data_IF_383477427537
#
_entry.id   IF_383477427537
#
_cell.length_a   1.000
_cell.length_b   1.000
_cell.length_c   1.000
_cell.angle_alpha   90.00
_cell.angle_beta   90.00
_cell.angle_gamma   90.00
#
_symmetry.space_group_name_H-M   'P 1'
#
loop_
_entity.id
_entity.type
_entity.pdbx_description
1 polymer ?
#
# COMPACT_ATOMS: atom_id res chain seq x y z
N UNK A 1 -8.56 -3.00 1.79
CA UNK A 1 -10.12 -3.61 1.40
C UNK A 1 -11.29 -3.88 2.78
N UNK A 2 -10.54 -4.32 4.40
CA UNK A 2 -11.30 -4.00 5.76
C UNK A 2 -11.76 -2.94 5.72
N UNK A 3 -10.81 -1.97 5.99
CA UNK A 3 -11.57 -0.51 6.18
C UNK A 3 -13.09 -0.28 5.28
N UNK A 4 -13.31 -0.06 4.29
CA UNK A 4 -14.35 -0.04 3.42
C UNK A 4 -15.72 -0.44 3.75
N UNK A 5 -15.80 -1.93 3.79
CA UNK A 5 -16.76 -3.19 4.63
C UNK A 5 -16.99 -2.83 5.89
N UNK A 6 -16.03 -1.82 6.97
CA UNK A 6 -16.82 -1.65 8.12
C UNK A 6 -17.30 -0.69 7.90
N UNK A 7 -17.20 0.50 7.03
CA UNK A 7 -18.02 1.77 7.03
C UNK A 7 -19.19 0.99 6.42
N UNK A 8 -19.54 1.00 5.31
CA UNK A 8 -20.74 0.58 4.84
C UNK A 8 -21.24 -0.71 5.72
N UNK A 9 -21.33 -1.68 6.59
CA UNK A 9 -22.13 -1.90 7.79
C UNK A 9 -22.10 -1.41 8.82
N UNK A 10 -21.03 -0.17 9.27
CA UNK A 10 -21.84 0.66 9.91
C UNK A 10 -23.12 1.51 9.82
N UNK A 11 -23.18 2.11 8.27
CA UNK A 11 -23.71 2.64 7.66
C UNK A 11 -24.92 1.84 7.70
N UNK A 12 -25.31 0.90 7.65
CA UNK A 12 -26.24 0.02 7.21
C UNK A 12 -26.66 -0.15 8.54
N UNK A 13 -26.17 -0.12 9.94
CA UNK A 13 -26.31 -0.12 11.11
C UNK A 13 -26.32 -1.65 11.64
N UNK A 14 -25.58 -2.48 11.10
CA UNK A 14 -24.95 -4.05 11.37
C UNK A 14 -23.60 -3.23 12.17
N UNK A 15 -23.98 -4.34 13.02
CA UNK A 15 -22.90 -4.77 14.21
C UNK A 15 -21.42 -5.70 13.79
N UNK A 16 -20.51 -5.46 13.99
CA UNK A 16 -19.35 -5.34 13.56
C UNK A 16 -18.27 -5.05 14.65
N UNK A 17 -17.72 -5.93 14.19
CA UNK A 17 -16.14 -6.07 15.50
C UNK A 17 -14.78 -6.53 14.36
N UNK A 18 -13.62 -5.97 14.69
CA UNK A 18 -12.65 -6.02 14.02
C UNK A 18 -11.45 -6.51 14.81
N UNK A 19 -10.99 -7.56 14.46
CA UNK A 19 -9.61 -7.99 15.71
C UNK A 19 -8.20 -8.29 14.36
N UNK A 20 -7.56 -7.76 14.79
CA UNK A 20 -6.00 -7.50 14.04
C UNK A 20 -4.76 -7.46 14.77
N UNK A 21 -3.71 -8.53 14.45
CA UNK A 21 -2.92 -9.37 14.89
C UNK A 21 -1.88 -8.77 15.82
N UNK A 22 -1.75 -6.92 14.98
CA UNK A 22 -0.73 -6.52 15.82
C UNK A 22 -1.45 -5.25 16.08
N UNK A 23 -1.48 -4.32 17.15
CA UNK A 23 -1.37 -2.77 16.95
C UNK A 23 -0.98 -2.31 15.49
N UNK A 24 -1.47 -1.01 15.05
CA UNK A 24 -1.09 -0.29 14.28
C UNK A 24 0.43 0.36 14.67
N UNK A 25 1.36 -0.05 14.14
CA UNK A 25 2.82 0.90 14.05
C UNK A 25 2.89 1.27 12.62
N UNK A 26 3.54 2.68 12.78
CA UNK A 26 3.66 3.17 11.74
C UNK A 26 5.11 3.16 11.28
N UNK A 27 4.90 2.81 9.70
CA UNK A 27 6.06 2.40 8.76
C UNK A 27 6.52 3.59 7.83
N UNK A 28 7.99 4.15 7.77
CA UNK A 28 8.14 4.82 6.72
C UNK A 28 8.29 3.97 5.48
N UNK A 29 7.52 4.16 4.81
CA UNK A 29 7.65 2.86 3.58
C UNK A 29 7.21 3.85 1.92
N UNK A 30 7.73 3.62 1.32
CA UNK A 30 7.01 3.83 -0.10
C UNK A 30 5.60 4.04 0.13
N UNK A 31 5.43 4.94 -0.96
CA UNK A 31 4.15 5.25 -1.53
C UNK A 31 3.85 4.40 -2.55
N UNK A 32 2.47 4.20 -2.64
CA UNK A 32 1.71 3.29 -4.00
C UNK A 32 0.31 4.43 -4.49
N UNK A 33 0.11 3.49 -5.42
CA UNK A 33 -0.34 3.96 -6.46
C UNK A 33 -1.82 3.69 -5.94
N UNK A 34 -2.60 4.60 -5.69
CA UNK A 34 -4.45 4.31 -5.86
C UNK A 34 -4.71 4.81 -6.95
N UNK A 35 -5.72 4.27 -7.78
CA UNK A 35 -6.21 4.48 -9.38
C UNK A 35 -7.95 5.65 -8.53
N UNK A 36 -8.03 6.27 -9.22
CA UNK A 36 -9.55 6.94 -9.52
C UNK A 36 -10.66 6.29 -8.75
N UNK A 37 -11.17 5.00 -9.12
CA UNK A 37 -12.04 4.12 -8.05
C UNK A 37 -11.72 3.96 -6.85
N UNK A 38 -10.18 3.82 -6.53
CA UNK A 38 -10.11 3.88 -5.01
C UNK A 38 -10.19 4.84 -4.38
N UNK A 39 -10.22 6.20 -5.32
CA UNK A 39 -10.03 7.64 -4.52
C UNK A 39 -11.57 8.39 -4.25
N UNK A 40 -12.34 7.61 -5.41
CA UNK A 40 -14.48 7.58 -5.31
C UNK A 40 -14.37 6.73 -4.34
N UNK A 41 -13.93 5.93 -3.84
CA UNK A 41 -14.22 4.96 -2.38
C UNK A 41 -13.81 6.10 -1.23
N UNK A 42 -12.98 6.99 -1.37
CA UNK A 42 -12.05 7.60 -0.43
C UNK A 42 -12.91 8.70 -0.32
N UNK A 43 -13.48 9.28 -1.13
CA UNK A 43 -14.88 10.28 -1.30
C UNK A 43 -15.76 10.29 -0.80
N UNK A 44 -16.24 8.71 -0.91
CA UNK A 44 -17.79 8.19 -0.08
C UNK A 44 -17.67 8.01 1.23
N UNK A 45 -16.57 7.77 1.89
CA UNK A 45 -15.95 7.96 3.25
C UNK A 45 -15.89 9.25 4.07
N UNK A 46 -15.88 10.11 3.06
CA UNK A 46 -15.66 11.62 3.62
C UNK A 46 -14.74 12.06 3.79
N UNK A 47 -13.27 11.25 3.63
CA UNK A 47 -11.99 11.69 4.01
C UNK A 47 -11.23 12.16 2.84
N UNK A 48 -12.07 12.84 1.76
CA UNK A 48 -11.22 13.12 0.35
C UNK A 48 -10.18 14.06 0.56
N UNK A 49 -10.51 15.53 1.69
CA UNK A 49 -9.81 16.33 1.70
C UNK A 49 -8.48 15.99 3.01
N UNK A 50 -8.55 15.06 4.06
CA UNK A 50 -7.71 14.51 4.48
C UNK A 50 -6.75 13.52 3.52
N UNK A 51 -7.02 13.22 2.74
CA UNK A 51 -6.29 12.65 1.26
C UNK A 51 -5.64 13.58 0.29
N UNK A 52 -5.96 14.37 0.03
CA UNK A 52 -5.42 15.70 -0.78
C UNK A 52 -4.49 16.27 -0.05
N UNK A 53 -4.30 15.94 1.28
CA UNK A 53 -3.24 16.93 1.43
C UNK A 53 -2.01 16.10 2.10
N UNK A 54 -2.53 14.78 2.33
CA UNK A 54 -1.33 13.71 2.55
C UNK A 54 -1.05 12.89 0.93
N UNK A 55 -1.01 13.91 -0.18
CA UNK A 55 -0.93 12.83 -1.30
C UNK A 55 -0.84 13.21 -2.58
N UNK A 56 -0.44 13.25 -3.71
CA UNK A 56 -0.26 13.96 -4.45
C UNK A 56 -0.66 12.79 -5.95
N UNK A 57 -0.95 13.83 -7.20
CA UNK A 57 -1.57 13.36 -7.93
C UNK A 57 -0.61 14.16 -9.99
N UNK A 58 -0.49 12.71 -10.30
CA UNK A 58 0.32 13.74 -11.90
C UNK A 58 -0.34 14.00 -13.07
N UNK A 59 0.03 15.14 -13.57
CA UNK A 59 -0.58 15.59 -15.05
C UNK A 59 -0.72 14.31 -15.76
N UNK A 60 0.29 13.92 -15.57
CA UNK A 60 0.89 13.38 -17.02
C UNK A 60 2.15 12.24 -16.40
N UNK A 61 2.14 11.14 -17.39
CA UNK A 61 2.90 9.74 -17.23
C UNK A 61 3.83 10.14 -18.37
N UNK A 62 4.80 10.09 -17.88
CA UNK A 62 6.25 10.39 -19.30
C UNK A 62 6.75 8.37 -19.25
N UNK A 63 7.23 8.20 -20.32
CA UNK A 63 7.50 6.69 -20.09
C UNK A 63 9.27 7.21 -21.21
N UNK A 64 10.25 7.07 -20.74
CA UNK A 64 11.67 7.20 -20.70
C UNK A 64 12.55 6.42 -21.35
N UNK A 65 13.60 6.74 -22.12
CA UNK A 65 15.03 5.39 -22.21
C UNK A 65 15.70 5.53 -20.83
N UNK A 66 16.71 4.70 -20.78
CA UNK A 66 17.78 5.35 -19.27
C UNK A 66 18.80 6.55 -20.04
N UNK A 67 18.40 6.87 -21.18
CA UNK A 67 19.25 8.29 -22.01
C UNK A 67 18.46 9.37 -21.95
N UNK A 68 17.02 9.37 -21.37
CA UNK A 68 16.12 10.50 -21.14
C UNK A 68 15.71 10.44 -22.37
N UNK A 69 15.42 9.82 -23.41
CA UNK A 69 14.49 10.16 -24.47
C UNK A 69 13.53 9.97 -24.20
N UNK A 70 12.36 10.91 -24.68
CA UNK A 70 10.95 10.41 -24.38
C UNK A 70 10.14 9.48 -25.50
N UNK A 71 9.94 8.39 -24.86
CA UNK A 71 9.36 6.83 -25.99
C UNK A 71 7.84 7.49 -25.61
N UNK A 72 6.91 7.84 -25.37
CA UNK A 72 5.54 8.65 -25.07
C UNK A 72 5.32 9.26 -24.18
N UNK A 73 4.07 10.07 -24.08
CA UNK A 73 3.41 10.92 -23.05
C UNK A 73 1.72 10.64 -22.88
N UNK A 74 1.79 10.57 -21.66
CA UNK A 74 0.04 9.76 -21.28
C UNK A 74 -0.24 11.30 -20.91
N UNK A 75 -1.70 12.04 -20.99
CA UNK A 75 -2.51 12.51 -20.03
C UNK A 75 -3.19 11.93 -19.12
N UNK A 76 -2.87 12.45 -18.16
CA UNK A 76 -3.62 11.64 -17.13
C UNK A 76 -4.86 12.53 -16.48
N UNK A 77 -5.16 13.51 -17.14
CA UNK A 77 -6.01 14.76 -16.79
C UNK A 77 -7.29 14.24 -17.62
N UNK A 78 -7.22 13.25 -18.85
CA UNK A 78 -8.24 13.64 -19.61
C UNK A 78 -9.58 13.27 -19.54
N UNK A 79 -10.25 13.86 -18.18
CA UNK A 79 -12.23 13.50 -17.70
C UNK A 79 -12.93 14.65 -16.85
N UNK A 80 -11.59 14.95 -15.99
CA UNK A 80 -12.13 15.99 -14.98
C UNK A 80 -10.98 16.59 -14.55
N UNK A 81 -10.92 18.18 -14.02
CA UNK A 81 -9.93 18.42 -13.11
C UNK A 81 -9.79 18.29 -11.50
N UNK A 82 -11.39 17.56 -11.22
CA UNK A 82 -11.77 16.93 -9.98
C UNK A 82 -10.69 16.26 -9.24
N UNK A 83 -10.13 16.18 -8.34
CA UNK A 83 -9.26 15.46 -7.45
C UNK A 83 -9.93 13.86 -7.35
N UNK A 84 -11.10 13.53 -7.25
CA UNK A 84 -11.70 12.75 -6.97
C UNK A 84 -11.58 11.75 -8.20
N UNK A 85 -11.86 12.35 -9.01
CA UNK A 85 -11.64 11.84 -11.17
C UNK A 85 -9.65 11.39 -11.03
N UNK A 86 -8.89 11.34 -9.93
CA UNK A 86 -7.74 11.39 -10.25
C UNK A 86 -6.99 10.21 -9.67
N UNK A 87 -5.90 9.62 -10.22
CA UNK A 87 -5.12 8.47 -9.20
C UNK A 87 -4.42 9.34 -8.51
N UNK A 88 -3.97 9.15 -7.11
CA UNK A 88 -2.90 9.61 -6.48
C UNK A 88 -1.61 8.76 -6.04
N UNK A 89 -0.49 9.37 -5.41
CA UNK A 89 0.20 8.76 -4.96
C UNK A 89 0.27 8.87 -3.64
N UNK A 90 0.14 7.85 -2.34
CA UNK A 90 0.36 8.11 -1.03
C UNK A 90 1.21 7.48 -0.01
N UNK A 91 1.30 7.66 0.41
CA UNK A 91 2.36 6.60 1.70
C UNK A 91 1.58 5.37 2.36
N UNK A 92 1.07 4.87 2.99
CA UNK A 92 0.20 3.70 3.54
C UNK A 92 0.39 4.06 4.70
N UNK A 93 0.82 4.65 5.48
CA UNK A 93 1.05 4.78 7.13
C UNK A 93 -0.30 6.23 7.05
N UNK A 94 -0.17 7.04 5.69
CA UNK A 94 -0.69 8.38 6.21
C UNK A 94 -2.31 8.04 5.83
N UNK A 95 -2.20 6.47 5.03
CA UNK A 95 -3.94 6.43 4.39
C UNK A 95 -4.35 5.51 5.91
N UNK A 96 -3.83 4.65 6.21
CA UNK A 96 -4.01 3.78 7.26
C UNK A 96 -4.38 4.93 8.35
N UNK A 97 -3.46 5.65 9.14
CA UNK A 97 -3.86 6.31 9.73
C UNK A 97 -5.24 7.33 9.75
N UNK A 98 -5.68 7.97 8.44
CA UNK A 98 -6.68 8.59 8.13
C UNK A 98 -7.67 7.88 8.17
N UNK A 99 -7.31 6.70 8.13
CA UNK A 99 -8.68 5.66 8.14
C UNK A 99 -9.12 4.95 9.59
N UNK A 100 -8.06 4.75 10.01
CA UNK A 100 -8.09 4.61 11.52
C UNK A 100 -8.72 5.47 12.49
N UNK A 101 -8.28 6.80 12.06
CA UNK A 101 -8.80 8.01 12.88
C UNK A 101 -10.67 7.93 12.54
N UNK A 102 -10.69 7.86 11.30
CA UNK A 102 -11.81 7.79 10.73
C UNK A 102 -13.28 7.09 11.27
N UNK A 103 -12.28 5.62 12.10
CA UNK A 103 -13.16 4.33 12.12
C UNK A 103 -13.66 4.52 14.05
N UNK A 104 -11.86 5.23 14.67
CA UNK A 104 -12.62 5.88 16.01
C UNK A 104 -13.60 6.88 15.96
N UNK A 105 -13.99 7.72 15.17
CA UNK A 105 -14.65 8.63 15.37
C UNK A 105 -15.94 7.93 15.06
N UNK A 106 -16.01 6.83 14.41
CA UNK A 106 -17.67 6.17 14.15
C UNK A 106 -17.60 5.56 15.23
N UNK A 107 -16.56 5.15 15.84
CA UNK A 107 -16.82 4.26 17.47
C UNK A 107 -16.72 2.73 16.88
N UNK A 108 -16.13 2.36 16.25
CA UNK A 108 -16.23 0.64 16.13
C UNK A 108 -14.64 0.67 16.75
N UNK A 109 -14.75 -0.69 17.26
CA UNK A 109 -14.06 -0.89 17.85
C UNK A 109 -12.70 -1.81 17.13
N UNK A 110 -11.64 -1.90 17.13
CA UNK A 110 -10.75 -2.99 16.85
C UNK A 110 -9.90 -3.55 17.52
N UNK A 111 -9.86 -4.97 17.67
CA UNK A 111 -9.49 -5.62 18.85
C UNK A 111 -8.11 -5.58 18.52
N UNK A 112 -6.94 -5.60 19.34
CA UNK A 112 -5.60 -5.68 18.70
C UNK A 112 -5.24 -7.22 19.50
N UNK A 113 -3.97 -7.45 18.87
CA UNK A 113 -3.22 -8.88 19.76
C UNK A 113 -4.19 -10.37 19.45
N UNK A 114 -5.23 -10.08 18.55
CA UNK A 114 -5.77 -10.68 18.03
C UNK A 114 -5.65 -11.36 16.86
N UNK A 115 -4.40 -12.78 16.95
CA UNK A 115 -3.85 -13.45 15.64
C UNK A 115 -4.88 -14.89 15.02
N UNK A 116 -6.04 -14.57 14.58
CA UNK A 116 -6.77 -15.85 13.98
C UNK A 116 -5.71 -16.75 14.04
N UNK A 117 -6.18 -18.48 14.68
CA UNK A 117 -5.60 -19.40 14.32
C UNK A 117 -6.35 -20.57 14.12
N UNK A 118 -7.60 -20.38 14.80
CA UNK A 118 -8.67 -21.29 14.13
C UNK A 118 -10.29 -20.58 14.01
N UNK A 119 -10.82 -21.54 12.91
CA UNK A 119 -12.60 -21.22 12.63
C UNK A 119 -13.11 -22.22 12.70
N UNK A 120 -14.07 -22.73 13.51
CA UNK A 120 -15.58 -23.51 13.29
C UNK A 120 -16.82 -22.47 13.12
N UNK A 121 -17.69 -23.74 11.96
CA UNK A 121 -18.48 -22.98 11.67
C UNK A 121 -19.88 -23.98 12.04
N UNK A 122 -20.97 -23.71 12.49
CA UNK A 122 -22.18 -24.32 12.44
C UNK A 122 -23.14 -23.66 11.46
N UNK A 123 -24.00 -24.21 11.17
CA UNK A 123 -25.41 -24.38 10.59
C UNK A 123 -25.45 -22.72 10.40
N UNK A 124 -25.47 -21.98 11.86
CA UNK A 124 -25.94 -20.54 12.41
C UNK A 124 -25.05 -19.54 12.46
N UNK A 125 -23.61 -19.87 12.90
CA UNK A 125 -22.81 -19.16 13.08
C UNK A 125 -21.23 -19.61 12.66
N UNK A 126 -20.31 -18.82 12.99
CA UNK A 126 -19.00 -18.91 13.11
C UNK A 126 -18.39 -18.64 14.16
N UNK A 127 -17.41 -19.27 14.80
CA UNK A 127 -16.27 -18.90 16.00
C UNK A 127 -14.91 -18.70 15.54
N UNK A 128 -14.60 -17.50 15.69
CA UNK A 128 -12.87 -17.23 15.74
C UNK A 128 -12.52 -17.37 16.78
N UNK A 129 -11.09 -18.30 16.58
CA UNK A 129 -9.97 -18.19 17.86
C UNK A 129 -8.91 -17.95 17.76
N UNK A 130 -9.03 -17.28 19.02
CA UNK A 130 -7.06 -16.49 18.92
C UNK A 130 -5.89 -16.99 19.76
N UNK A 131 -5.14 -16.75 19.32
CA UNK A 131 -3.77 -17.45 19.87
C UNK A 131 -3.55 -17.21 21.62
N UNK A 132 -4.13 -15.70 22.00
CA UNK A 132 -4.40 -15.53 23.46
C UNK A 132 -5.18 -16.64 24.18
N UNK A 133 -5.71 -17.20 23.68
CA UNK A 133 -7.03 -18.10 23.93
C UNK A 133 -8.41 -17.71 23.95
N UNK A 134 -8.99 -16.59 23.63
CA UNK A 134 -10.19 -15.79 23.46
C UNK A 134 -11.03 -16.48 22.29
N UNK A 135 -11.87 -15.97 22.01
CA UNK A 135 -12.88 -16.50 21.16
C UNK A 135 -13.83 -15.54 20.71
N UNK A 136 -14.38 -15.49 19.46
CA UNK A 136 -15.78 -14.22 19.20
C UNK A 136 -16.37 -15.00 18.14
N UNK A 137 -17.83 -14.89 18.19
CA UNK A 137 -18.83 -15.34 17.68
C UNK A 137 -19.57 -14.42 17.00
N UNK A 138 -19.76 -15.38 15.88
CA UNK A 138 -20.64 -14.09 14.93
C UNK A 138 -21.42 -15.28 13.73
N UNK A 139 -22.02 -14.25 12.98
CA UNK A 139 -23.32 -15.23 11.91
C UNK A 139 -22.38 -15.09 10.45
N UNK A 140 -21.29 -14.16 10.48
CA UNK A 140 -20.65 -14.14 9.29
C UNK A 140 -19.23 -14.01 9.49
N UNK A 141 -17.70 -14.28 9.31
CA UNK A 141 -16.51 -13.67 8.91
C UNK A 141 -16.16 -13.44 8.11
N UNK A 142 -15.65 -11.98 7.89
CA UNK A 142 -14.77 -11.83 6.60
C UNK A 142 -13.53 -11.85 6.85
N UNK A 143 -12.14 -12.85 6.16
CA UNK A 143 -10.96 -12.63 5.78
C UNK A 143 -10.45 -11.68 5.48
N UNK A 144 -10.13 -10.38 6.00
CA UNK A 144 -9.22 -9.65 5.47
C UNK A 144 -7.72 -9.97 5.90
N UNK A 145 -7.06 -10.83 5.82
CA UNK A 145 -5.93 -11.32 7.04
C UNK A 145 -4.51 -11.16 5.41
N UNK A 146 -5.03 -10.43 4.66
CA UNK A 146 -3.92 -10.44 3.46
C UNK A 146 -3.04 -12.15 2.86
N UNK A 147 -1.75 -11.82 2.00
CA UNK A 147 -1.83 -12.93 1.66
C UNK A 147 -1.26 -13.91 2.43
N UNK A 148 -0.87 -13.95 3.69
CA UNK A 148 -0.93 -14.91 4.29
C UNK A 148 -1.89 -15.59 5.15
N UNK A 149 -3.45 -14.90 4.87
CA UNK A 149 -4.00 -15.70 5.28
C UNK A 149 -4.83 -16.96 5.83
N UNK A 150 -5.03 -16.85 7.32
CA UNK A 150 -5.59 -18.20 8.13
C UNK A 150 -6.77 -18.59 7.67
N UNK A 151 -7.84 -17.24 7.36
CA UNK A 151 -9.03 -17.79 6.60
C UNK A 151 -9.20 -18.54 5.48
N UNK A 152 -8.53 -18.25 4.48
CA UNK A 152 -8.43 -18.69 3.30
C UNK A 152 -7.88 -20.24 3.33
N UNK A 153 -6.85 -20.48 3.87
CA UNK A 153 -6.11 -22.17 4.55
C UNK A 153 -6.93 -22.69 4.79
N UNK A 154 -8.01 -22.44 5.73
CA UNK A 154 -8.94 -23.11 6.49
C UNK A 154 -10.43 -23.62 5.50
N UNK A 155 -10.52 -22.64 4.35
CA UNK A 155 -11.25 -22.78 3.79
C UNK A 155 -10.75 -23.84 2.29
N UNK A 156 -9.80 -23.53 1.88
CA UNK A 156 -8.82 -24.28 1.08
C UNK A 156 -7.44 -24.40 1.26
N UNK A 157 -7.36 -25.70 2.15
CA UNK A 157 -6.09 -26.19 2.23
C UNK A 157 -4.81 -26.39 1.22
N UNK A 158 -5.05 -26.35 0.22
CA UNK A 158 -4.27 -26.58 -0.94
C UNK A 158 -4.04 -25.24 -1.62
N UNK A 159 -4.38 -24.13 -0.88
CA UNK A 159 -3.99 -22.82 -1.26
C UNK A 159 -2.85 -22.40 -1.03
N UNK A 160 -1.66 -21.98 -2.31
CA UNK A 160 -0.69 -22.27 -2.88
C UNK A 160 -0.12 -20.87 -3.10
N UNK A 161 1.06 -19.82 -2.18
CA UNK A 161 1.33 -18.66 -3.01
C UNK A 161 2.69 -19.11 -3.54
N UNK A 162 2.58 -18.56 -5.11
CA UNK A 162 3.50 -18.76 -6.05
C UNK A 162 3.77 -17.89 -6.35
N UNK A 163 5.37 -17.79 -6.52
CA UNK A 163 6.51 -16.56 -6.66
C UNK A 163 6.06 -16.42 -8.13
N UNK A 164 6.11 -15.05 -8.17
CA UNK A 164 5.34 -14.47 -9.40
C UNK A 164 6.86 -14.39 -10.68
N UNK A 165 8.01 -14.53 -10.14
CA UNK A 165 9.11 -14.77 -10.99
C UNK A 165 9.68 -12.66 -11.45
N UNK A 166 9.20 -12.66 -10.41
CA UNK A 166 9.72 -10.32 -10.42
C UNK A 166 10.38 -10.12 -9.10
N UNK A 167 11.00 -9.21 -9.21
CA UNK A 167 11.02 -8.86 -7.73
C UNK A 167 10.78 -7.02 -7.85
N UNK A 168 10.52 -6.33 -6.76
CA UNK A 168 10.44 -5.11 -6.71
C UNK A 168 11.68 -4.20 -5.60
N UNK A 169 12.42 -3.14 -5.56
CA UNK A 169 12.67 -2.72 -4.72
C UNK A 169 12.35 -1.04 -4.77
N UNK A 170 12.00 -1.02 -3.43
CA UNK A 170 11.52 0.94 -3.24
C UNK A 170 11.55 1.26 -2.19
N UNK A 171 11.45 2.53 -2.51
CA UNK A 171 11.78 3.63 -1.08
C UNK A 171 11.29 4.96 -1.23
N UNK A 172 11.83 5.69 -1.00
CA UNK A 172 11.19 7.15 -0.15
C UNK A 172 12.74 7.94 -0.64
N UNK A 173 12.39 9.12 -1.31
CA UNK A 173 13.61 10.12 -1.16
C UNK A 173 13.33 11.87 -0.93
N UNK A 174 14.02 12.35 -0.86
CA UNK A 174 13.58 14.39 -1.15
C UNK A 174 14.10 13.94 -2.40
N UNK A 175 13.29 15.33 -2.92
CA UNK A 175 13.53 15.64 -4.41
C UNK A 175 14.02 16.75 -4.17
N UNK A 176 14.73 17.27 -3.03
CA UNK A 176 15.67 18.22 -2.80
C UNK A 176 17.11 17.96 -2.81
N UNK A 177 17.31 16.44 -2.55
CA UNK A 177 18.27 15.96 -2.59
C UNK A 177 18.71 15.67 -4.52
N UNK A 178 17.84 15.50 -5.38
CA UNK A 178 17.78 15.70 -6.64
C UNK A 178 18.29 17.13 -7.24
N UNK A 179 19.47 17.21 -7.76
CA UNK A 179 19.98 18.37 -8.67
C UNK A 179 19.79 17.95 -10.24
N UNK A 180 18.55 17.94 -10.21
CA UNK A 180 18.43 17.54 -12.23
C UNK A 180 17.41 17.95 -12.72
N UNK A 181 17.11 18.55 -13.89
CA UNK A 181 16.06 18.28 -14.70
C UNK A 181 14.99 17.51 -14.47
N UNK A 182 15.01 16.21 -14.18
CA UNK A 182 14.01 15.08 -13.55
C UNK A 182 13.55 15.65 -12.10
N UNK A 183 14.09 16.64 -11.46
CA UNK A 183 13.29 17.21 -10.51
C UNK A 183 12.46 18.49 -10.43
N UNK A 184 12.65 19.10 -11.73
CA UNK A 184 11.35 20.23 -12.26
C UNK A 184 10.62 19.59 -12.92
N UNK A 185 10.72 18.20 -13.58
CA UNK A 185 9.93 17.41 -14.04
C UNK A 185 8.37 17.39 -13.42
N UNK A 186 9.07 16.80 -12.31
CA UNK A 186 8.45 15.83 -11.04
C UNK A 186 7.59 16.95 -10.48
N UNK A 187 8.49 18.13 -10.06
CA UNK A 187 7.75 19.40 -9.69
C UNK A 187 6.66 20.11 -10.66
N UNK A 188 6.90 19.82 -11.60
CA UNK A 188 5.25 20.36 -12.79
C UNK A 188 4.22 19.33 -12.58
N UNK A 189 4.54 18.34 -12.32
CA UNK A 189 3.23 17.18 -12.14
C UNK A 189 3.55 16.36 -13.05
N UNK A 190 4.88 15.75 -13.31
CA UNK A 190 4.77 14.41 -14.41
C UNK A 190 5.35 13.18 -13.51
N UNK A 191 4.75 12.14 -13.44
CA UNK A 191 5.42 10.52 -13.28
C UNK A 191 5.81 10.23 -14.16
N UNK A 192 7.31 9.73 -14.24
CA UNK A 192 8.14 8.92 -14.89
C UNK A 192 8.43 7.38 -14.99
N UNK A 193 8.21 7.26 -15.93
CA UNK A 193 8.73 5.77 -16.13
C UNK A 193 10.46 5.67 -16.70
N UNK A 194 11.39 5.24 -16.45
CA UNK A 194 12.35 4.32 -17.20
C UNK A 194 12.56 3.22 -17.38
N UNK A 195 12.71 2.79 -18.52
CA UNK A 195 12.20 1.83 -18.90
C UNK A 195 13.45 0.91 -19.95
N UNK A 196 14.15 0.10 -18.90
CA UNK A 196 14.97 -1.01 -20.43
C UNK A 196 14.70 -2.42 -20.34
N UNK A 197 15.39 -3.53 -20.76
CA UNK A 197 14.81 -4.36 -21.08
C UNK A 197 15.08 -5.05 -20.12
N UNK A 198 15.54 -4.91 -18.71
CA UNK A 198 15.53 -5.59 -17.84
C UNK A 198 15.15 -5.32 -16.79
N UNK A 199 14.69 -3.90 -16.84
CA UNK A 199 14.06 -3.06 -15.51
C UNK A 199 12.87 -1.70 -16.02
N UNK A 200 12.18 -1.83 -15.09
CA UNK A 200 11.67 -0.25 -15.05
C UNK A 200 11.50 0.49 -13.77
N UNK A 201 12.12 1.43 -13.77
CA UNK A 201 12.16 2.23 -12.81
C UNK A 201 11.05 3.52 -12.80
N UNK A 202 10.09 3.55 -11.76
CA UNK A 202 9.14 4.13 -11.57
C UNK A 202 9.36 5.45 -10.67
N UNK A 203 8.99 6.76 -10.83
CA UNK A 203 9.25 8.07 -9.93
C UNK A 203 8.19 8.79 -10.18
N UNK A 204 7.75 8.87 -8.94
CA UNK A 204 6.40 9.86 -8.52
C UNK A 204 6.63 10.56 -7.41
N UNK A 205 6.08 11.94 -7.38
CA UNK A 205 5.88 12.63 -6.13
C UNK A 205 4.81 12.46 -5.29
N UNK A 206 5.30 12.14 -4.32
CA UNK A 206 4.10 10.96 -3.22
C UNK A 206 3.53 11.88 -2.27
N UNK A 207 4.25 13.33 -1.80
CA UNK A 207 3.73 14.20 -0.89
C UNK A 207 3.88 15.12 -1.18
N UNK A 208 2.94 16.42 -0.81
CA UNK A 208 2.58 17.76 -1.04
C UNK A 208 3.87 18.07 -0.14
N UNK A 209 3.99 17.79 1.07
CA UNK A 209 5.02 18.84 2.23
C UNK A 209 5.71 18.05 3.42
N UNK A 210 5.85 16.80 2.76
CA UNK A 210 6.97 15.92 3.20
C UNK A 210 8.39 16.31 3.06
N UNK A 211 9.72 15.89 3.73
CA UNK A 211 10.92 15.69 3.11
C UNK A 211 10.73 15.18 2.30
N UNK A 212 10.58 13.70 2.66
CA UNK A 212 10.60 12.14 1.81
C UNK A 212 9.22 12.40 1.00
N UNK A 213 9.36 13.28 -0.21
CA UNK A 213 8.19 13.32 -1.09
C UNK A 213 8.24 13.01 -2.38
N UNK A 214 9.46 12.17 -2.72
CA UNK A 214 9.62 11.59 -3.72
C UNK A 214 9.54 9.85 -3.48
N UNK A 215 8.52 9.15 -4.22
CA UNK A 215 8.39 7.69 -4.69
C UNK A 215 9.17 7.29 -5.74
N UNK A 216 10.38 6.26 -5.16
CA UNK A 216 11.06 5.49 -6.68
C UNK A 216 10.95 3.95 -6.61
N UNK A 217 10.71 3.29 -7.60
CA UNK A 217 10.28 2.05 -7.25
C UNK A 217 11.11 1.05 -8.41
N UNK A 218 11.79 0.34 -8.80
CA UNK A 218 12.12 -0.55 -9.69
C UNK A 218 12.21 -1.71 -9.17
N UNK A 219 11.40 -2.39 -10.49
CA UNK A 219 10.96 -3.68 -11.04
C UNK A 219 11.57 -4.17 -12.07
N UNK A 220 11.55 -5.40 -12.00
CA UNK A 220 12.20 -6.82 -13.14
C UNK A 220 11.71 -7.63 -13.02
N UNK A 221 11.65 -8.21 -14.13
CA UNK A 221 11.61 -10.20 -14.34
C UNK A 221 12.45 -10.79 -14.53
N UNK A 222 13.80 -10.64 -14.18
CA UNK A 222 14.78 -11.33 -13.71
C UNK A 222 15.30 -11.65 -12.98
N UNK A 223 15.27 -13.18 -12.71
CA UNK A 223 15.98 -13.49 -11.63
C UNK A 223 16.66 -12.47 -10.80
N UNK A 224 16.47 -11.99 -9.41
CA UNK A 224 17.31 -11.21 -8.61
C UNK A 224 18.18 -12.39 -8.23
N UNK A 225 19.72 -12.41 -9.17
CA UNK A 225 21.13 -12.90 -8.69
C UNK A 225 20.93 -12.71 -7.42
N UNK A 226 20.59 -13.83 -6.35
CA UNK A 226 20.82 -14.42 -5.14
C UNK A 226 22.31 -14.12 -4.79
N UNK A 227 22.98 -13.19 -3.43
CA UNK A 227 24.00 -13.39 -3.25
C UNK A 227 24.66 -14.29 -3.21
N UNK A 228 25.48 -14.94 -3.53
CA UNK A 228 25.96 -16.15 -3.58
C UNK A 228 27.90 -16.41 -2.65
N UNK A 229 27.86 -15.00 -2.08
CA UNK A 229 28.98 -15.28 -0.69
C UNK A 229 28.30 -14.12 0.34
N UNK A 230 28.73 -15.16 1.47
CA UNK A 230 27.89 -14.91 3.32
C UNK A 230 28.28 -13.32 3.12
N UNK A 231 29.15 -12.51 2.51
CA UNK A 231 29.71 -11.09 2.68
C UNK A 231 28.38 -10.30 2.12
N UNK A 232 27.94 -10.76 1.22
CA UNK A 232 26.65 -9.80 0.44
C UNK A 232 25.95 -10.05 1.04
N UNK A 233 25.29 -11.10 2.24
CA UNK A 233 23.93 -11.10 3.02
C UNK A 233 24.35 -10.27 4.21
N UNK A 234 25.83 -9.55 4.68
CA UNK A 234 26.35 -9.21 5.98
C UNK A 234 25.34 -7.47 6.23
N UNK A 235 24.78 -7.21 7.24
CA UNK A 235 23.91 -5.92 7.43
C UNK A 235 24.88 -5.40 7.46
N UNK A 236 24.77 -3.99 7.61
CA UNK A 236 25.59 -2.57 7.44
C UNK A 236 26.67 -2.59 9.09
N UNK A 237 26.08 -3.24 10.26
CA UNK A 237 26.62 -3.01 11.42
C UNK A 237 27.99 -4.14 11.25
N UNK A 238 27.99 -5.30 10.49
CA UNK A 238 29.15 -5.67 10.02
C UNK A 238 30.59 -5.62 9.39
N UNK A 239 30.06 -4.55 8.54
CA UNK A 239 30.69 -4.09 7.00
C UNK A 239 31.51 -2.43 7.97
N UNK A 240 30.63 -2.01 8.74
CA UNK A 240 31.34 -1.00 9.99
C UNK A 240 32.41 -1.01 10.71
N UNK A 241 32.50 -2.70 11.12
CA UNK A 241 33.37 -2.95 11.62
C UNK A 241 34.91 -3.66 11.28
N UNK A 242 34.68 -3.63 9.94
CA UNK A 242 36.35 -4.12 8.77
C UNK A 242 37.02 -2.69 8.28
N UNK A 243 36.69 -1.41 8.90
CA UNK A 243 37.14 -0.14 8.26
C UNK A 243 38.03 0.16 9.87
#
# INVERSE_FOLDING_TARGET
MGFRLLFSLKKAGIKSEVFETFPYTRVEESSFRINKSGVNILNELGVLDKIKKNSHSADSLRLLTTNNDELAKFNLMQRSSAFSDRSIFMKRSDLIEILLDEVKQLGITINSHKKLIKLDQSENSVTAYFEDGSNAEGSIIVGADGLNSTVRKQIYSDSQVSYAKSWALYGLASLDDMKSEIATDLETGDEMIYVDQNFALFLAKSHPTSNLNLSWQVSSYNERKLPKQDHELKNEDIIKKKI
#
